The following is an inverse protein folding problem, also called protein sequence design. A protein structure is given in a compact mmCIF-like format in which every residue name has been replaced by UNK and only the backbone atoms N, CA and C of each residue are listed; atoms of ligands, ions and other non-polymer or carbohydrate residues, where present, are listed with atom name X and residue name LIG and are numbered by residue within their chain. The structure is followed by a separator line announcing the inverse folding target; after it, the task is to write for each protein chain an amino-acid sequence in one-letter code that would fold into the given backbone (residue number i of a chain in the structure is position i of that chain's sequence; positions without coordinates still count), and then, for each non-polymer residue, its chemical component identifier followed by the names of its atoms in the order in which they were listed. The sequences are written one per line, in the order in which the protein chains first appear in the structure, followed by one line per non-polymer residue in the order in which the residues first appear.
data_IF_711440236456
#
_entry.id   IF_711440236456
#
_cell.length_a   1.000
_cell.length_b   1.000
_cell.length_c   1.000
_cell.angle_alpha   90.00
_cell.angle_beta   90.00
_cell.angle_gamma   90.00
#
_symmetry.space_group_name_H-M   'P 1'
#
loop_
_entity.id
_entity.type
_entity.pdbx_description
1 polymer ?
#
# COMPACT_ATOMS: atom_id res chain seq x y z
N UNK A 1 -15.68 -8.60 31.46
CA UNK A 1 -15.42 -8.43 30.27
C UNK A 1 -14.30 -7.66 29.61
N UNK A 2 -12.83 -7.86 29.68
CA UNK A 2 -11.79 -7.41 29.46
C UNK A 2 -10.86 -8.28 28.83
N UNK A 3 -10.49 -7.81 27.29
CA UNK A 3 -8.98 -7.77 26.89
C UNK A 3 -9.17 -6.58 26.33
N UNK A 4 -8.50 -5.81 26.57
CA UNK A 4 -7.05 -5.04 26.05
C UNK A 4 -6.53 -5.01 24.51
N UNK A 5 -7.16 -4.20 24.61
CA UNK A 5 -6.52 -3.57 22.90
C UNK A 5 -5.04 -3.05 23.71
N UNK A 6 -4.11 -3.67 23.30
CA UNK A 6 -3.17 -3.44 23.68
C UNK A 6 -1.81 -2.73 22.98
N UNK A 7 -1.63 -1.29 23.45
CA UNK A 7 -0.42 -0.98 22.48
C UNK A 7 0.90 -1.72 22.48
N UNK A 8 0.84 -2.14 20.84
CA UNK A 8 1.88 -2.74 20.46
C UNK A 8 3.26 -1.96 19.41
N UNK A 9 3.87 -1.41 20.87
CA UNK A 9 5.03 -0.42 20.97
C UNK A 9 6.03 -1.80 21.52
N UNK A 10 6.62 -2.63 20.32
CA UNK A 10 7.30 -4.27 20.80
C UNK A 10 8.16 -4.47 19.36
N UNK A 11 8.77 -3.76 18.04
CA UNK A 11 9.31 -4.13 17.74
C UNK A 11 9.18 -5.44 16.70
N UNK A 12 8.21 -5.47 15.85
CA UNK A 12 7.68 -6.55 14.88
C UNK A 12 7.29 -5.64 14.12
N UNK A 13 8.32 -5.60 12.74
CA UNK A 13 8.50 -5.05 11.20
C UNK A 13 7.43 -6.22 10.33
N UNK A 14 7.13 -5.54 9.23
CA UNK A 14 6.55 -6.42 8.61
C UNK A 14 6.87 -8.11 8.15
N UNK A 15 7.87 -8.46 8.33
CA UNK A 15 8.99 -9.31 8.03
C UNK A 15 8.86 -10.75 9.21
N UNK A 16 8.05 -10.19 10.33
CA UNK A 16 7.48 -11.21 11.17
C UNK A 16 6.65 -11.64 11.22
N UNK A 17 5.59 -12.01 10.27
CA UNK A 17 4.10 -12.35 10.53
C UNK A 17 3.84 -14.23 10.24
N UNK A 18 5.24 -14.68 9.38
CA UNK A 18 5.14 -16.10 9.39
C UNK A 18 6.85 -15.77 8.34
N UNK A 19 7.11 -17.06 8.43
CA UNK A 19 8.49 -17.89 8.14
C UNK A 19 8.23 -16.91 6.48
N UNK A 20 7.30 -17.52 5.63
CA UNK A 20 7.00 -17.55 4.42
C UNK A 20 7.05 -15.67 3.56
N UNK A 21 6.98 -15.08 4.22
CA UNK A 21 6.66 -13.51 4.18
C UNK A 21 8.08 -13.10 4.52
N UNK A 22 8.56 -13.25 5.92
CA UNK A 22 10.25 -13.29 6.19
C UNK A 22 11.02 -13.63 4.74
N UNK A 23 10.94 -15.06 4.26
CA UNK A 23 11.97 -15.22 2.86
C UNK A 23 11.46 -14.31 1.80
N UNK A 24 10.06 -13.98 1.59
CA UNK A 24 9.60 -13.62 0.49
C UNK A 24 10.38 -11.38 0.72
N UNK A 25 10.49 -11.14 1.81
CA UNK A 25 11.29 -9.79 1.86
C UNK A 25 12.70 -10.11 2.31
N UNK A 26 13.37 -11.65 2.39
CA UNK A 26 14.94 -11.40 2.31
C UNK A 26 15.47 -11.88 1.48
N UNK A 27 15.32 -11.48 0.42
CA UNK A 27 15.44 -11.73 -0.95
C UNK A 27 16.88 -10.74 -1.46
N UNK A 28 18.02 -11.36 -1.27
CA UNK A 28 19.68 -10.52 -1.51
C UNK A 28 19.94 -9.95 -3.29
N UNK A 29 19.29 -11.31 -4.09
CA UNK A 29 19.74 -11.65 -5.17
C UNK A 29 19.18 -10.36 -6.41
N UNK A 30 17.78 -10.18 -6.33
CA UNK A 30 17.12 -9.05 -6.79
C UNK A 30 16.45 -8.31 -6.23
N UNK A 31 15.95 -7.37 -6.45
CA UNK A 31 14.98 -6.38 -6.01
C UNK A 31 13.29 -7.21 -5.55
N UNK A 32 13.28 -7.51 -3.59
CA UNK A 32 12.41 -8.08 -3.63
C UNK A 32 10.78 -7.70 -4.08
N UNK A 33 10.15 -8.63 -4.46
CA UNK A 33 8.78 -8.34 -4.66
C UNK A 33 7.64 -7.75 -3.83
N UNK A 34 8.35 -7.64 -1.99
CA UNK A 34 7.29 -6.90 -1.08
C UNK A 34 8.25 -6.37 -0.71
N UNK A 35 8.10 -5.71 -0.52
CA UNK A 35 9.06 -4.07 0.06
C UNK A 35 8.61 -3.06 1.19
N UNK A 36 9.32 -2.82 1.90
CA UNK A 36 8.77 -1.48 2.73
C UNK A 36 9.11 -0.34 1.61
N UNK A 37 8.10 0.57 1.17
CA UNK A 37 8.37 2.08 0.77
C UNK A 37 9.27 2.93 1.90
N UNK A 38 9.62 3.96 1.20
CA UNK A 38 10.24 5.20 2.37
C UNK A 38 8.82 5.81 3.59
N UNK A 39 7.88 5.62 2.86
CA UNK A 39 6.63 6.24 4.00
C UNK A 39 6.84 4.89 4.83
N UNK A 40 7.07 3.90 4.82
CA UNK A 40 6.79 3.22 5.93
C UNK A 40 5.49 2.13 5.46
N UNK A 41 5.42 2.24 4.72
CA UNK A 41 3.98 0.84 3.83
C UNK A 41 4.38 -0.12 3.18
N UNK A 42 4.17 -1.62 4.05
CA UNK A 42 4.43 -2.90 3.06
C UNK A 42 3.99 -2.66 1.54
N UNK A 43 4.45 -2.78 0.37
CA UNK A 43 3.84 -2.71 -0.95
C UNK A 43 4.12 -4.69 -1.51
N UNK A 44 3.77 -4.42 -2.37
CA UNK A 44 3.77 -5.50 -3.35
C UNK A 44 3.85 -5.37 -4.91
N UNK A 45 5.36 -5.20 -5.14
CA UNK A 45 4.88 -5.05 -6.91
C UNK A 45 3.91 -6.14 -8.03
N UNK A 46 3.21 -5.53 -8.65
CA UNK A 46 2.34 -6.28 -9.04
C UNK A 46 1.84 -6.40 -10.62
N UNK A 47 2.90 -5.59 -11.06
CA UNK A 47 3.33 -5.46 -12.77
C UNK A 47 4.15 -4.65 -12.94
N UNK A 48 4.34 -4.23 -14.29
CA UNK A 48 5.46 -3.19 -15.11
C UNK A 48 4.47 -2.29 -15.97
N UNK A 49 4.95 -1.00 -16.06
CA UNK A 49 4.62 -0.09 -17.01
C UNK A 49 5.17 0.47 -17.89
N UNK A 50 5.03 0.49 -19.12
CA UNK A 50 5.85 0.47 -20.48
C UNK A 50 5.70 2.42 -20.34
N UNK A 51 6.98 2.91 -20.31
CA UNK A 51 7.54 4.00 -19.94
C UNK A 51 8.03 4.67 -21.83
N UNK A 52 7.43 5.11 -22.63
CA UNK A 52 7.92 5.31 -23.81
C UNK A 52 9.45 5.90 -23.93
N UNK A 53 9.70 6.40 -23.12
CA UNK A 53 11.74 7.04 -23.12
C UNK A 53 12.78 6.57 -22.12
N UNK A 54 11.41 5.84 -21.17
CA UNK A 54 11.89 5.12 -19.82
C UNK A 54 12.34 3.90 -19.78
N UNK A 55 13.35 3.05 -18.35
CA UNK A 55 13.30 2.03 -18.58
C UNK A 55 11.90 1.38 -17.51
N UNK A 56 10.79 0.45 -18.32
CA UNK A 56 9.89 0.05 -17.48
C UNK A 56 9.71 0.22 -16.06
N UNK A 57 8.47 1.55 -15.56
CA UNK A 57 8.58 1.43 -14.24
C UNK A 57 7.40 0.47 -13.28
N UNK A 58 7.71 -0.55 -11.88
CA UNK A 58 7.17 -1.47 -11.53
C UNK A 58 5.64 -0.40 -10.90
N UNK A 59 4.73 -1.44 -11.07
CA UNK A 59 3.29 -1.11 -10.31
C UNK A 59 3.47 -1.85 -8.62
N UNK A 60 3.25 -0.86 -8.04
CA UNK A 60 3.54 -1.23 -6.37
C UNK A 60 2.30 -1.32 -5.43
N UNK A 61 1.41 -2.08 -4.77
CA UNK A 61 0.77 -1.82 -4.38
C UNK A 61 0.35 -2.14 -2.94
N UNK A 62 -0.25 -1.57 -1.81
CA UNK A 62 -0.43 -1.83 -0.33
C UNK A 62 -0.89 -2.82 -0.31
N UNK A 63 -0.06 -3.71 0.80
CA UNK A 63 -0.54 -5.38 1.18
C UNK A 63 -1.37 -5.18 2.74
N UNK A 64 -2.56 -4.98 2.85
CA UNK A 64 -2.91 -5.33 4.00
C UNK A 64 -3.55 -6.58 4.35
N UNK A 65 -3.17 -7.70 4.02
CA UNK A 65 -3.12 -9.02 4.50
C UNK A 65 -1.90 -10.05 3.94
N UNK A 66 -1.55 -11.00 4.53
CA UNK A 66 0.05 -11.37 4.63
C UNK A 66 -0.84 -12.56 3.37
N UNK A 67 -0.20 -12.32 2.26
CA UNK A 67 -0.61 -12.77 1.14
C UNK A 67 -0.29 -15.01 1.49
N UNK A 68 0.29 -15.41 2.46
CA UNK A 68 0.75 -17.06 2.67
C UNK A 68 0.08 -17.24 3.70
N UNK A 69 -0.34 -16.18 4.99
CA UNK A 69 -1.50 -16.91 5.87
C UNK A 69 -2.89 -15.95 6.18
N UNK A 70 -2.82 -15.08 5.97
CA UNK A 70 -4.16 -14.28 5.45
C UNK A 70 -4.50 -13.68 6.94
N UNK A 71 -3.03 -13.24 8.01
CA UNK A 71 -3.20 -12.29 9.22
C UNK A 71 -3.25 -10.60 8.37
N UNK A 72 -3.53 -10.11 8.78
CA UNK A 72 -4.06 -8.58 8.90
C UNK A 72 -2.40 -7.70 9.13
N UNK A 73 -1.76 -7.41 8.39
CA UNK A 73 -0.58 -6.46 8.58
C UNK A 73 -0.49 -5.01 8.50
N UNK A 74 -1.74 -4.29 8.04
CA UNK A 74 -1.73 -2.94 8.14
C UNK A 74 -3.40 -3.03 7.51
N UNK A 75 -3.52 -1.38 8.00
CA UNK A 75 -4.80 -1.03 7.75
C UNK A 75 -5.35 0.00 6.69
N UNK A 76 -6.41 0.29 5.56
CA UNK A 76 -6.82 1.38 4.92
C UNK A 76 -5.74 3.13 5.90
N UNK A 77 -6.70 3.05 7.27
CA UNK A 77 -6.33 4.38 7.76
C UNK A 77 -4.91 4.17 7.90
N UNK A 78 -4.30 3.02 8.56
CA UNK A 78 -2.61 3.30 8.87
C UNK A 78 -2.03 3.59 7.64
N UNK A 79 -2.31 2.96 6.46
CA UNK A 79 -1.76 3.65 4.77
C UNK A 79 -1.94 5.07 4.81
N UNK A 80 -3.18 5.39 4.65
CA UNK A 80 -3.54 6.90 4.62
C UNK A 80 -2.59 7.70 5.13
N UNK A 81 -2.55 7.55 6.52
CA UNK A 81 -1.93 8.25 7.10
C UNK A 81 -0.40 8.06 7.38
N UNK A 82 -0.15 7.34 6.68
CA UNK A 82 1.61 7.51 6.04
C UNK A 82 1.60 7.71 4.89
N UNK A 83 0.86 8.12 3.48
CA UNK A 83 0.86 8.43 2.38
C UNK A 83 0.78 9.77 2.44
N UNK A 84 -0.07 10.27 3.07
CA UNK A 84 -0.51 11.78 3.14
C UNK A 84 -1.71 12.23 2.42
N UNK A 85 -2.27 10.76 1.58
CA UNK A 85 -3.75 11.19 1.31
C UNK A 85 -4.77 11.51 2.29
N UNK A 86 -4.08 13.04 1.76
CA UNK A 86 -5.42 14.10 2.66
C UNK A 86 -6.78 14.11 1.45
N UNK A 87 -7.80 13.63 1.93
CA UNK A 87 -9.02 13.71 0.90
C UNK A 87 -9.02 14.70 0.51
N UNK A 88 -9.18 14.35 -1.30
CA UNK A 88 -9.56 15.52 -2.33
C UNK A 88 -11.10 15.13 -1.97
N UNK A 89 -11.56 15.18 -0.97
CA UNK A 89 -13.29 15.38 -0.90
C UNK A 89 -13.57 16.94 -0.64
N UNK A 90 -13.12 17.54 -2.08
CA UNK A 90 -13.89 19.37 -1.98
C UNK A 90 -15.04 19.03 -3.68
N UNK A 91 -15.95 18.72 -3.44
CA UNK A 91 -17.22 19.61 -3.76
C UNK A 91 -17.59 18.97 -5.30
N UNK A 92 -18.92 18.05 -5.39
CA UNK A 92 -19.70 18.04 -5.98
C UNK A 92 -20.37 20.42 -6.99
N UNK A 93 -19.97 20.03 -7.73
CA UNK A 93 -20.29 20.94 -8.58
C UNK A 93 -21.48 20.23 -10.21
N UNK A 94 -22.09 20.33 -9.79
CA UNK A 94 -23.29 19.71 -10.89
C UNK A 94 -23.89 21.05 -11.36
N UNK A 95 -24.34 21.02 -12.92
CA UNK A 95 -24.68 21.95 -13.85
C UNK A 95 -23.56 22.73 -14.84
N UNK A 96 -23.15 22.73 -15.92
CA UNK A 96 -24.60 23.22 -16.77
C UNK A 96 -24.45 22.45 -17.90
N UNK A 97 -25.90 22.58 -18.32
CA UNK A 97 -26.91 22.22 -20.04
C UNK A 97 -26.03 22.63 -21.23
N UNK A 98 -26.04 22.28 -21.98
CA UNK A 98 -26.72 22.24 -23.33
C UNK A 98 -26.58 23.93 -23.85
N UNK A 99 -26.21 24.63 -24.37
CA UNK A 99 -27.00 25.40 -25.32
C UNK A 99 -26.34 25.57 -26.90
N UNK A 100 -27.33 25.36 -27.84
CA UNK A 100 -26.89 25.58 -29.50
C UNK A 100 -26.79 27.28 -29.44
N UNK A 101 -26.30 27.44 -30.08
CA UNK A 101 -26.45 28.46 -31.33
C UNK A 101 -25.10 29.20 -31.69
N UNK A 102 -24.10 29.27 -33.02
CA UNK A 102 -25.28 29.65 -34.12
C UNK A 102 -24.39 29.08 -35.18
#
# INVERSE_FOLDING_TARGET
MAADIGAGSGGQGFGSCCEELQEAMSGEEFEPLITVGDDGVLYMSVGMVELEDEEPGMVDHPVFFCPFCGSGLQTPEDVKAKTGDEDDDDEEEEDESEDKQS
#
